data_IF_693420726249
#
_entry.id   IF_693420726249
#
_cell.length_a   1.000
_cell.length_b   1.000
_cell.length_c   1.000
_cell.angle_alpha   90.00
_cell.angle_beta   90.00
_cell.angle_gamma   90.00
#
_symmetry.space_group_name_H-M   'P 1'
#
loop_
_entity.id
_entity.type
_entity.pdbx_description
1 polymer ?
#
# COMPACT_ATOMS: atom_id res chain seq x y z
N UNK A 1 1.81 -33.47 25.74
CA UNK A 1 1.63 -31.55 24.73
C UNK A 1 2.21 -31.88 23.28
N UNK A 2 1.72 -31.86 22.03
CA UNK A 2 2.50 -32.36 20.58
C UNK A 2 3.31 -30.98 20.93
N UNK A 3 4.74 -31.27 20.18
CA UNK A 3 5.64 -30.64 20.34
C UNK A 3 5.67 -30.01 18.58
N UNK A 4 5.16 -28.45 18.21
CA UNK A 4 5.29 -28.73 17.01
C UNK A 4 6.89 -28.07 16.76
N UNK A 5 7.42 -28.05 15.58
CA UNK A 5 8.71 -27.85 15.51
C UNK A 5 8.47 -27.24 13.42
N UNK A 6 8.94 -25.88 13.58
CA UNK A 6 8.81 -25.12 12.13
C UNK A 6 9.96 -25.30 11.82
N UNK A 7 10.18 -25.53 10.34
CA UNK A 7 12.19 -25.11 9.83
C UNK A 7 13.03 -23.92 10.40
N UNK A 8 13.89 -23.81 10.47
CA UNK A 8 15.06 -23.08 10.50
C UNK A 8 15.22 -22.00 9.71
N UNK A 9 14.67 -20.89 10.45
CA UNK A 9 14.74 -19.80 9.39
C UNK A 9 13.29 -19.14 8.86
N UNK A 10 12.48 -20.28 9.35
CA UNK A 10 10.62 -19.95 9.18
C UNK A 10 10.00 -18.09 9.71
N UNK A 11 9.61 -17.37 9.26
CA UNK A 11 9.56 -16.47 9.31
C UNK A 11 8.33 -16.16 9.93
N UNK A 12 8.23 -15.61 10.99
CA UNK A 12 7.31 -15.01 11.95
C UNK A 12 7.63 -13.69 11.69
N UNK A 13 6.08 -13.07 11.82
CA UNK A 13 6.13 -11.49 11.38
C UNK A 13 4.33 -10.78 11.65
N UNK A 14 3.78 -9.57 11.08
CA UNK A 14 2.60 -9.47 11.15
C UNK A 14 2.45 -8.60 9.65
N UNK A 15 1.26 -8.61 9.23
CA UNK A 15 1.47 -7.61 7.97
C UNK A 15 -0.03 -6.32 8.19
N UNK A 16 0.39 -5.50 7.49
CA UNK A 16 -0.28 -4.14 7.18
C UNK A 16 -0.11 -3.48 6.24
N UNK A 17 -0.86 -2.21 5.91
CA UNK A 17 -0.58 -1.78 4.70
C UNK A 17 -0.36 -0.05 4.74
N UNK A 18 0.30 0.96 3.72
CA UNK A 18 0.76 1.65 4.15
C UNK A 18 -0.63 2.88 4.05
N UNK A 19 -1.56 2.73 3.62
CA UNK A 19 -3.14 3.45 3.66
C UNK A 19 -3.34 3.04 5.02
N UNK A 20 -3.38 2.15 5.51
CA UNK A 20 -3.55 1.78 6.88
C UNK A 20 -3.26 2.37 8.08
N UNK A 21 -1.57 2.77 7.93
CA UNK A 21 -0.62 2.99 9.27
C UNK A 21 0.24 4.44 9.01
N UNK A 22 0.30 4.57 7.48
CA UNK A 22 1.14 5.90 7.26
C UNK A 22 1.04 7.17 7.58
N UNK A 23 -0.94 7.54 7.57
CA UNK A 23 -0.90 8.67 7.54
C UNK A 23 -1.49 9.67 5.91
N UNK A 24 -1.46 10.79 5.89
CA UNK A 24 -1.55 11.51 5.07
C UNK A 24 -0.56 12.65 4.51
N UNK A 25 0.26 12.67 5.68
CA UNK A 25 1.08 14.05 5.68
C UNK A 25 2.13 13.74 4.60
N UNK A 26 2.65 14.47 4.19
CA UNK A 26 3.38 14.89 3.11
C UNK A 26 3.21 14.03 1.82
N UNK A 27 1.94 13.44 1.81
CA UNK A 27 1.34 12.64 0.80
C UNK A 27 1.20 13.57 -0.85
N UNK A 28 1.87 13.25 -1.64
CA UNK A 28 1.68 14.24 -2.61
C UNK A 28 0.29 14.20 -3.33
N UNK A 29 -0.24 12.85 -4.12
CA UNK A 29 -1.50 12.46 -4.23
C UNK A 29 -2.24 12.07 -3.21
N UNK A 30 -3.83 12.48 -3.56
CA UNK A 30 -4.72 11.58 -2.71
C UNK A 30 -4.97 10.16 -3.16
N UNK A 31 -4.89 8.77 -2.51
CA UNK A 31 -5.21 7.93 -3.36
C UNK A 31 -7.04 7.94 -3.25
N UNK A 32 -7.94 6.93 -3.65
CA UNK A 32 -9.30 6.90 -3.59
C UNK A 32 -9.92 6.63 -2.04
N UNK A 33 -9.37 6.65 -1.13
CA UNK A 33 -9.54 6.17 -0.07
C UNK A 33 -9.92 7.71 0.97
N UNK A 34 -8.70 9.12 0.23
CA UNK A 34 -8.53 9.71 0.82
C UNK A 34 -9.57 10.73 0.81
N UNK A 35 -9.57 10.89 -0.67
CA UNK A 35 -11.24 10.71 -1.51
C UNK A 35 -12.59 10.80 -0.63
N UNK A 36 -12.51 9.74 -0.78
CA UNK A 36 -14.04 8.87 -0.26
C UNK A 36 -13.98 9.37 0.93
N UNK A 37 -13.03 9.44 2.05
CA UNK A 37 -13.53 10.14 3.25
C UNK A 37 -13.57 11.45 3.18
N UNK A 38 -13.28 12.51 2.19
CA UNK A 38 -13.02 13.63 2.44
C UNK A 38 -14.33 13.93 1.68
N UNK A 39 -15.30 13.34 0.72
CA UNK A 39 -16.62 13.38 -0.01
C UNK A 39 -17.39 12.53 1.02
N UNK A 40 -17.40 11.66 1.97
CA UNK A 40 -18.72 10.66 2.35
C UNK A 40 -17.72 10.19 4.02
N UNK A 41 -17.52 10.81 4.75
CA UNK A 41 -16.83 10.46 6.07
C UNK A 41 -17.93 9.94 6.66
N UNK A 42 -19.27 10.11 6.61
CA UNK A 42 -20.26 9.20 7.24
C UNK A 42 -19.84 7.83 6.96
N UNK A 43 -19.53 7.60 5.94
CA UNK A 43 -19.65 5.67 5.62
C UNK A 43 -17.89 5.31 6.35
N UNK A 44 -17.17 6.37 7.23
CA UNK A 44 -16.05 5.67 7.78
C UNK A 44 -16.63 6.06 9.40
N UNK A 45 -16.51 4.90 10.37
CA UNK A 45 -16.37 4.53 11.34
C UNK A 45 -16.32 5.58 12.64
N UNK A 46 -17.33 6.47 12.87
CA UNK A 46 -16.84 7.27 13.80
C UNK A 46 -16.57 8.81 13.12
N UNK A 47 -16.22 8.52 11.81
CA UNK A 47 -15.92 9.77 10.65
C UNK A 47 -14.09 9.82 10.80
N UNK A 48 -13.61 8.58 11.32
CA UNK A 48 -12.26 8.48 11.81
C UNK A 48 -12.00 7.98 10.12
N UNK A 49 -11.06 8.90 9.58
CA UNK A 49 -10.59 8.47 8.04
C UNK A 49 -9.08 8.32 7.97
N UNK A 50 -8.15 8.34 7.09
CA UNK A 50 -6.59 7.85 6.45
C UNK A 50 -5.64 9.27 6.92
N UNK A 51 -6.75 10.12 7.36
CA UNK A 51 -5.38 11.40 7.84
C UNK A 51 -4.06 10.76 8.60
N UNK A 52 -4.57 10.39 9.63
CA UNK A 52 -3.12 9.72 10.70
C UNK A 52 -3.21 8.61 10.93
N UNK A 53 -3.66 7.61 10.98
CA UNK A 53 -3.74 6.15 10.74
C UNK A 53 -3.65 6.16 12.01
N UNK A 54 -2.17 5.35 12.27
CA UNK A 54 -1.13 4.62 13.56
C UNK A 54 0.02 5.72 12.96
N UNK A 55 0.05 6.92 12.42
CA UNK A 55 1.01 7.83 11.76
C UNK A 55 2.34 7.20 11.81
N UNK A 56 2.78 5.94 11.47
CA UNK A 56 4.19 5.13 10.67
C UNK A 56 4.81 6.49 10.09
N UNK A 57 4.40 7.44 9.54
CA UNK A 57 5.07 8.22 8.81
C UNK A 57 6.23 8.81 9.49
N UNK A 58 5.38 8.98 10.39
CA UNK A 58 6.76 9.52 11.59
C UNK A 58 7.09 8.57 12.94
N UNK A 59 6.46 7.66 13.32
CA UNK A 59 6.76 6.58 14.27
C UNK A 59 7.38 5.50 14.11
N UNK A 60 7.85 5.13 12.73
CA UNK A 60 8.32 3.92 12.10
C UNK A 60 9.21 3.58 13.07
N UNK A 61 10.22 4.23 13.83
CA UNK A 61 10.69 3.88 14.59
C UNK A 61 10.82 3.66 15.88
N UNK A 62 9.72 3.59 16.58
CA UNK A 62 9.32 3.07 17.75
C UNK A 62 8.19 1.45 17.49
N UNK A 63 7.71 1.92 16.34
CA UNK A 63 6.91 0.65 15.73
C UNK A 63 7.99 -0.38 14.76
N UNK A 64 9.22 -0.16 14.38
CA UNK A 64 10.23 -1.30 14.32
C UNK A 64 10.48 -1.62 15.57
N UNK A 65 10.95 -0.51 16.61
CA UNK A 65 11.19 -1.22 17.81
C UNK A 65 10.37 -2.29 18.54
N UNK A 66 9.02 -2.00 18.71
CA UNK A 66 7.89 -2.89 18.72
C UNK A 66 7.72 -4.36 17.94
N UNK A 67 8.19 -4.33 16.51
CA UNK A 67 8.51 -5.43 16.04
C UNK A 67 9.07 -6.05 16.65
N UNK A 68 10.18 -5.84 16.64
CA UNK A 68 11.51 -6.52 17.15
C UNK A 68 10.69 -7.18 18.96
N UNK A 69 10.51 -6.01 19.79
CA UNK A 69 10.36 -6.61 21.10
C UNK A 69 9.48 -7.59 21.26
N UNK A 70 8.38 -7.65 20.28
CA UNK A 70 7.36 -9.02 19.92
C UNK A 70 8.18 -9.90 19.39
N UNK A 71 9.46 -10.21 18.98
CA UNK A 71 9.81 -11.10 18.37
C UNK A 71 9.57 -11.68 16.89
N UNK A 72 9.13 -10.44 16.02
CA UNK A 72 9.38 -10.61 14.72
C UNK A 72 10.83 -10.72 14.06
N UNK A 73 10.86 -11.05 12.75
CA UNK A 73 12.10 -11.18 11.90
C UNK A 73 11.46 -10.99 10.55
N UNK A 74 10.53 -10.75 10.53
CA UNK A 74 9.96 -10.23 8.97
C UNK A 74 8.59 -9.13 9.50
N UNK A 75 8.05 -8.13 8.34
CA UNK A 75 6.80 -7.61 8.33
C UNK A 75 6.32 -7.28 7.07
N UNK A 76 5.67 -7.08 6.63
CA UNK A 76 4.88 -6.98 5.11
C UNK A 76 3.80 -5.99 5.42
N UNK A 77 4.73 -4.48 4.54
CA UNK A 77 4.04 -3.44 4.49
C UNK A 77 3.80 -3.41 2.94
N UNK A 78 3.36 -1.85 2.53
CA UNK A 78 3.22 -1.65 0.94
C UNK A 78 3.78 -0.37 0.84
N UNK A 79 3.99 -0.12 -0.25
CA UNK A 79 4.40 1.32 -0.82
C UNK A 79 2.99 2.07 -1.56
N UNK A 80 3.04 3.07 -1.00
CA UNK A 80 1.56 3.77 -1.88
C UNK A 80 2.32 4.52 -2.71
N UNK A 81 1.37 4.21 -4.10
CA UNK A 81 1.47 4.56 -4.86
C UNK A 81 1.52 6.13 -5.21
N UNK A 82 0.30 6.99 -4.62
CA UNK A 82 -0.31 7.86 -4.10
C UNK A 82 0.90 8.62 -3.48
N UNK A 83 1.73 8.05 -3.17
CA UNK A 83 2.96 9.06 -2.12
C UNK A 83 4.44 8.69 -3.04
N UNK A 84 5.11 7.44 -3.44
CA UNK A 84 6.41 7.20 -4.26
C UNK A 84 5.96 8.28 -5.40
N UNK A 85 5.19 8.64 -5.98
CA UNK A 85 5.45 9.27 -7.02
C UNK A 85 4.78 10.16 -7.50
N UNK A 86 5.60 11.34 -7.91
CA UNK A 86 5.56 12.87 -8.06
C UNK A 86 4.54 13.19 -8.85
N UNK A 87 5.50 12.10 -10.62
CA UNK A 87 4.62 12.48 -12.29
C UNK A 87 3.47 11.01 -11.98
N UNK A 88 2.66 11.21 -12.12
CA UNK A 88 1.73 9.63 -12.04
C UNK A 88 1.64 9.12 -13.97
N UNK A 89 2.21 9.90 -14.57
CA UNK A 89 2.28 9.46 -16.32
C UNK A 89 3.64 9.39 -16.44
N UNK A 90 4.96 9.77 -15.51
CA UNK A 90 6.16 9.53 -16.18
C UNK A 90 6.85 8.53 -15.50
N UNK A 91 6.33 8.20 -14.34
CA UNK A 91 6.60 7.19 -12.65
C UNK A 91 7.70 8.03 -11.73
N UNK A 92 8.11 9.24 -11.96
CA UNK A 92 9.23 9.99 -11.37
C UNK A 92 8.50 10.36 -10.16
N UNK A 93 10.01 9.47 -9.51
CA UNK A 93 9.41 9.43 -7.71
C UNK A 93 9.46 10.51 -7.20
N UNK A 94 8.80 10.98 -5.90
CA UNK A 94 8.56 12.08 -4.98
C UNK A 94 10.02 11.89 -4.12
N UNK A 95 10.84 13.34 -3.83
CA UNK A 95 12.07 13.44 -3.04
C UNK A 95 11.77 12.76 -1.28
N UNK A 96 10.71 13.18 -0.79
CA UNK A 96 10.38 13.13 0.56
C UNK A 96 9.56 11.55 0.92
N UNK A 97 8.93 10.73 -0.28
CA UNK A 97 8.29 10.06 -0.40
C UNK A 97 9.62 8.59 -0.38
N UNK A 98 11.24 9.02 -1.06
CA UNK A 98 11.99 8.39 -1.23
C UNK A 98 12.78 8.74 0.51
N UNK A 99 13.16 9.47 0.38
CA UNK A 99 13.23 9.56 1.56
C UNK A 99 13.00 8.72 3.06
N UNK A 100 11.57 8.62 3.14
CA UNK A 100 10.72 8.19 4.33
C UNK A 100 10.89 7.06 3.87
N UNK A 101 10.76 5.89 2.98
CA UNK A 101 10.52 4.54 2.14
C UNK A 101 12.27 3.94 2.75
N UNK A 102 13.09 4.74 2.12
CA UNK A 102 14.77 4.08 2.38
C UNK A 102 14.65 4.25 4.16
N UNK A 103 14.59 5.38 4.65
CA UNK A 103 14.82 5.24 6.00
C UNK A 103 13.74 4.05 6.80
N UNK A 104 12.41 3.88 6.33
CA UNK A 104 11.65 3.19 7.30
C UNK A 104 12.18 1.46 6.66
N UNK A 105 12.70 1.64 5.33
CA UNK A 105 13.57 -0.47 5.45
C UNK A 105 14.81 -0.08 5.90
N UNK A 106 15.24 1.08 5.99
CA UNK A 106 16.61 0.65 6.47
C UNK A 106 16.29 0.69 8.31
N UNK A 107 15.75 1.55 9.01
CA UNK A 107 15.21 0.86 10.50
C UNK A 107 14.73 -0.54 10.67
N UNK A 108 13.79 -1.11 9.91
CA UNK A 108 13.57 -2.31 9.83
C UNK A 108 14.65 -3.51 9.82
N UNK A 109 15.57 -3.52 8.92
CA UNK A 109 17.04 -4.17 8.50
C UNK A 109 17.58 -4.01 9.57
N UNK A 110 18.43 -3.00 10.03
CA UNK A 110 18.95 -2.86 11.17
C UNK A 110 18.76 -3.38 12.48
N UNK A 111 16.82 -3.89 12.81
CA UNK A 111 16.73 -4.57 13.90
C UNK A 111 16.33 -5.86 13.56
N UNK A 112 16.84 -6.39 12.19
CA UNK A 112 16.61 -7.89 12.06
C UNK A 112 15.25 -8.23 11.49
N UNK A 113 14.34 -7.12 11.30
CA UNK A 113 13.32 -7.30 10.33
C UNK A 113 13.02 -7.34 9.33
N UNK A 114 13.21 -8.80 8.54
CA UNK A 114 12.92 -8.39 6.71
C UNK A 114 11.77 -7.67 6.15
N UNK A 115 11.94 -6.89 5.74
CA UNK A 115 10.90 -6.29 4.83
C UNK A 115 10.03 -6.81 3.78
N UNK A 116 8.58 -7.07 3.86
CA UNK A 116 8.29 -7.87 2.71
C UNK A 116 7.14 -6.75 2.15
N UNK A 117 7.70 -6.19 0.61
CA UNK A 117 6.94 -5.21 0.19
C UNK A 117 6.17 -5.12 -0.96
N UNK A 118 4.89 -4.72 -0.70
CA UNK A 118 3.44 -4.84 -1.38
C UNK A 118 3.32 -3.44 -2.63
N UNK A 119 3.00 -4.11 -3.97
CA UNK A 119 3.13 -2.61 -4.78
C UNK A 119 1.20 -1.86 -4.50
N UNK A 120 0.40 -2.48 -4.18
CA UNK A 120 -0.79 -2.56 -4.39
C UNK A 120 -1.80 -2.76 -3.15
N UNK A 121 -2.46 -1.74 -2.57
CA UNK A 121 -3.26 -2.27 -1.72
C UNK A 121 -4.14 -1.24 -1.34
N UNK A 122 -5.21 -1.61 -2.29
CA UNK A 122 -6.57 -0.93 -2.28
C UNK A 122 -6.56 0.58 -2.29
N UNK A 123 -5.52 0.95 -2.97
CA UNK A 123 -4.65 2.71 -2.96
C UNK A 123 -4.92 3.33 -4.26
N UNK A 124 -5.25 2.93 -5.15
CA UNK A 124 -5.63 3.09 -6.64
C UNK A 124 -4.94 5.49 -6.77
N UNK A 125 -4.40 5.84 -6.87
CA UNK A 125 -4.48 7.06 -6.90
C UNK A 125 -5.63 7.89 -7.86
N UNK A 126 -6.05 8.92 -6.59
CA UNK A 126 -7.49 9.59 -7.39
C UNK A 126 -7.58 10.30 -9.13
N UNK A 127 -6.32 10.67 -8.84
CA UNK A 127 -6.24 11.49 -10.36
C UNK A 127 -6.64 10.25 -11.60
N UNK A 128 -5.73 8.88 -11.22
CA UNK A 128 -6.24 7.80 -12.28
C UNK A 128 -7.44 7.22 -12.06
N UNK A 129 -7.90 7.00 -10.98
CA UNK A 129 -9.73 6.87 -11.02
C UNK A 129 -10.33 7.64 -11.66
N UNK A 130 -10.37 8.99 -11.65
CA UNK A 130 -10.95 9.95 -12.24
C UNK A 130 -10.48 10.21 -13.39
N UNK A 131 -9.47 10.37 -14.08
CA UNK A 131 -9.05 10.51 -15.69
C UNK A 131 -9.08 9.02 -16.56
N UNK A 132 -8.68 8.37 -16.04
CA UNK A 132 -8.87 6.88 -17.00
C UNK A 132 -9.79 5.70 -16.48
N UNK A 133 -10.80 6.03 -15.22
CA UNK A 133 -11.13 4.94 -14.81
C UNK A 133 -10.69 3.74 -13.57
N UNK A 134 -9.54 3.89 -13.44
CA UNK A 134 -8.43 3.25 -12.60
C UNK A 134 -7.82 2.24 -13.60
N UNK A 135 -8.07 1.17 -13.30
CA UNK A 135 -7.60 -0.23 -13.33
C UNK A 135 -9.11 -0.30 -14.81
N UNK A 136 -10.20 0.09 -15.06
CA UNK A 136 -10.59 -0.13 -16.23
C UNK A 136 -9.97 0.12 -17.51
N UNK A 137 -8.74 0.78 -17.31
CA UNK A 137 -7.99 1.48 -18.51
C UNK A 137 -6.39 0.52 -18.40
N UNK A 138 -6.41 0.09 -19.60
CA UNK A 138 -4.86 -0.88 -19.71
C UNK A 138 -3.92 0.46 -19.29
N UNK A 139 -3.95 1.64 -19.71
CA UNK A 139 -2.87 2.42 -19.81
C UNK A 139 -2.45 2.48 -18.51
N UNK A 140 -3.31 2.71 -17.34
CA UNK A 140 -3.67 2.47 -15.47
C UNK A 140 -2.30 1.23 -15.28
N UNK A 141 -2.84 0.61 -16.09
CA UNK A 141 -1.87 -1.11 -15.83
C UNK A 141 -0.76 -0.81 -16.43
N UNK A 142 -0.29 0.02 -17.27
CA UNK A 142 1.12 0.63 -17.83
C UNK A 142 2.06 1.52 -16.75
N UNK A 143 1.21 2.42 -16.34
CA UNK A 143 1.68 3.47 -15.47
C UNK A 143 2.10 2.58 -13.91
N UNK A 144 1.17 1.73 -13.72
CA UNK A 144 1.46 0.87 -12.47
C UNK A 144 2.76 0.25 -12.64
N UNK A 145 3.06 -0.24 -13.71
CA UNK A 145 4.24 -0.89 -14.35
C UNK A 145 5.57 -0.10 -14.17
N UNK A 146 5.28 0.78 -14.51
CA UNK A 146 5.86 2.53 -14.38
C UNK A 146 6.35 2.50 -12.94
N UNK A 147 5.45 2.58 -11.93
CA UNK A 147 5.58 3.00 -10.62
C UNK A 147 6.11 1.77 -9.93
N UNK A 148 6.20 0.55 -10.31
CA UNK A 148 6.53 -0.82 -10.00
C UNK A 148 7.74 -0.74 -10.35
N UNK A 149 8.88 -0.58 -11.10
CA UNK A 149 9.65 -0.64 -11.40
C UNK A 149 10.34 0.82 -11.18
N UNK A 150 9.81 1.45 -10.91
CA UNK A 150 10.66 2.56 -9.76
C UNK A 150 10.81 2.31 -8.27
N UNK A 151 9.99 1.72 -7.81
CA UNK A 151 9.84 0.92 -6.58
C UNK A 151 11.03 -0.05 -6.71
N UNK A 152 10.99 -0.88 -7.51
CA UNK A 152 12.13 -2.11 -7.60
C UNK A 152 13.06 -1.00 -7.81
N UNK A 153 13.87 0.06 -8.41
CA UNK A 153 14.94 0.50 -9.13
C UNK A 153 15.44 1.03 -7.72
N UNK A 154 14.52 2.08 -6.77
CA UNK A 154 15.08 2.87 -5.35
C UNK A 154 15.31 1.55 -4.37
N UNK A 155 14.39 0.66 -4.19
CA UNK A 155 14.53 -0.56 -2.97
C UNK A 155 15.44 -2.02 -3.12
N UNK A 156 15.50 -2.55 -4.40
CA UNK A 156 15.85 -3.82 -4.47
C UNK A 156 16.99 -4.41 -4.20
N UNK A 157 17.46 -3.17 -3.95
CA UNK A 157 18.70 -3.77 -3.38
C UNK A 157 18.85 -3.91 -1.62
N UNK A 158 17.69 -3.43 -1.20
CA UNK A 158 17.01 -3.70 0.20
C UNK A 158 15.96 -5.07 0.71
N UNK A 159 14.89 -5.11 -0.71
CA UNK A 159 13.86 -5.91 -0.20
C UNK A 159 13.83 -7.13 -1.11
N UNK A 160 13.91 -8.01 -0.40
CA UNK A 160 13.54 -9.46 -1.23
C UNK A 160 12.58 -10.07 -1.56
N UNK A 161 11.36 -9.76 -0.99
CA UNK A 161 10.33 -10.37 -0.79
C UNK A 161 9.22 -9.12 -1.36
N UNK A 162 8.77 -9.17 -2.71
CA UNK A 162 8.07 -8.39 -3.55
C UNK A 162 6.49 -8.92 -3.50
N UNK A 163 5.56 -8.29 -3.40
CA UNK A 163 4.30 -8.85 -3.88
C UNK A 163 3.49 -7.58 -4.49
N UNK A 164 2.53 -7.92 -6.06
CA UNK A 164 3.00 -6.97 -6.79
C UNK A 164 1.04 -6.60 -6.01
N UNK A 165 0.32 -7.32 -5.88
CA UNK A 165 -1.28 -6.78 -5.42
C UNK A 165 -1.41 -7.97 -4.04
N UNK A 166 -1.96 -6.65 -3.26
CA UNK A 166 -3.04 -7.80 -2.13
C UNK A 166 -4.54 -7.80 -2.62
N UNK A 167 -4.41 -9.55 -2.94
CA UNK A 167 -5.60 -9.82 -3.15
C UNK A 167 -6.73 -8.73 -4.16
N UNK A 168 -5.90 -9.23 -5.33
CA UNK A 168 -6.22 -8.56 -6.69
C UNK A 168 -7.98 -8.54 -6.77
N UNK A 169 -8.56 -9.65 -6.60
CA UNK A 169 -10.14 -9.76 -6.19
C UNK A 169 -11.31 -9.06 -5.47
N UNK A 170 -10.83 -8.15 -4.64
CA UNK A 170 -11.08 -7.22 -3.87
C UNK A 170 -11.31 -5.40 -3.78
N UNK A 171 -9.99 -5.12 -4.62
CA UNK A 171 -10.58 -4.46 -5.58
C UNK A 171 -11.56 -3.97 -6.54
N UNK A 172 -12.05 -5.53 -7.12
CA UNK A 172 -12.96 -5.72 -8.35
C UNK A 172 -14.49 -5.91 -7.51
N UNK A 173 -14.45 -7.06 -6.40
CA UNK A 173 -16.03 -7.15 -5.78
C UNK A 173 -15.94 -5.51 -5.01
N UNK A 174 -15.35 -4.68 -4.15
CA UNK A 174 -15.53 -3.56 -3.38
C UNK A 174 -15.67 -2.11 -4.30
N UNK A 175 -15.30 -2.18 -5.54
CA UNK A 175 -15.15 -0.65 -6.44
C UNK A 175 -16.32 -1.36 -7.36
N UNK A 176 -16.85 -2.37 -7.77
CA UNK A 176 -17.44 -2.72 -9.03
C UNK A 176 -18.54 -3.91 -9.00
N UNK A 177 -18.67 -3.98 -8.20
CA UNK A 177 -19.73 -5.16 -7.19
C UNK A 177 -20.92 -4.72 -6.23
N UNK A 178 -19.92 -4.18 -5.10
CA UNK A 178 -20.64 -4.70 -3.67
C UNK A 178 -20.18 -3.68 -2.65
N UNK A 179 -19.76 -2.26 -3.45
CA UNK A 179 -20.26 -0.73 -3.20
C UNK A 179 -19.51 -0.74 -1.60
N UNK A 180 -18.44 -0.87 -1.01
CA UNK A 180 -17.43 -1.15 -0.23
C UNK A 180 -16.15 -0.59 -0.72
N UNK A 181 -15.51 -0.30 -1.79
CA UNK A 181 -14.59 0.78 -1.98
C UNK A 181 -15.16 1.18 -2.89
N UNK A 182 -14.62 2.76 -3.26
CA UNK A 182 -14.67 3.69 -4.36
C UNK A 182 -14.30 3.09 -5.58
N UNK A 183 -14.75 3.37 -6.77
CA UNK A 183 -15.58 3.71 -6.95
C UNK A 183 -17.40 3.50 -6.58
N UNK A 184 -17.79 2.34 -5.58
CA UNK A 184 -18.54 1.99 -5.51
C UNK A 184 -20.07 1.63 -6.91
N UNK A 185 -18.75 1.17 -7.63
CA UNK A 185 -19.78 1.09 -9.43
C UNK A 185 -20.26 -0.44 -8.75
N UNK A 186 -21.64 -0.78 -9.39
CA UNK A 186 -22.72 -1.77 -9.44
C UNK A 186 -22.58 -2.27 -10.93
N UNK A 187 -21.50 -2.64 -11.52
CA UNK A 187 -21.53 -3.15 -12.70
C UNK A 187 -20.39 -4.42 -13.03
N UNK A 188 -21.21 -5.62 -13.30
CA UNK A 188 -20.63 -6.92 -13.96
C UNK A 188 -19.77 -7.09 -15.01
N UNK A 189 -20.06 -6.25 -15.63
CA UNK A 189 -18.77 -6.30 -17.07
C UNK A 189 -17.90 -5.37 -16.68
N UNK A 190 -17.84 -4.02 -15.94
CA UNK A 190 -16.54 -3.38 -15.12
C UNK A 190 -15.65 -4.30 -14.49
N UNK A 191 -16.70 -4.89 -14.02
CA UNK A 191 -16.00 -6.24 -12.77
C UNK A 191 -15.14 -7.22 -13.18
N UNK A 192 -16.08 -7.96 -14.64
CA UNK A 192 -15.00 -8.92 -15.07
C UNK A 192 -13.81 -7.95 -15.76
N UNK A 193 -13.49 -6.53 -16.52
CA UNK A 193 -12.75 -6.12 -17.26
C UNK A 193 -11.38 -5.62 -16.49
N UNK A 194 -12.39 -5.28 -15.16
CA UNK A 194 -10.84 -5.10 -13.56
C UNK A 194 -10.31 -6.24 -13.82
N UNK A 195 -10.56 -7.50 -13.82
CA UNK A 195 -10.47 -8.78 -13.24
C UNK A 195 -9.42 -9.51 -14.02
N UNK A 196 -9.37 -8.49 -15.35
CA UNK A 196 -8.72 -9.69 -16.62
C UNK A 196 -7.82 -9.05 -17.62
#
# INVERSE_FOLDING_TARGET
MQQYQFPQGFLWGAAASGPQTEGVTNKRHRSIWDSWFAEQPERFYQQVGPQTVCDTYHQYPQDVALMKQTGFNSFRTSIQWSRLIADLETGAPDPDAVRFYHAYLDEMIANGIEPMINLYHFDMPEALQKQYGGFESAHVAELFARFARTAFSLFGHKVKYWITFNEPIVPVEGGYLYDFHYPCKKDGRLAAQVAF
#
